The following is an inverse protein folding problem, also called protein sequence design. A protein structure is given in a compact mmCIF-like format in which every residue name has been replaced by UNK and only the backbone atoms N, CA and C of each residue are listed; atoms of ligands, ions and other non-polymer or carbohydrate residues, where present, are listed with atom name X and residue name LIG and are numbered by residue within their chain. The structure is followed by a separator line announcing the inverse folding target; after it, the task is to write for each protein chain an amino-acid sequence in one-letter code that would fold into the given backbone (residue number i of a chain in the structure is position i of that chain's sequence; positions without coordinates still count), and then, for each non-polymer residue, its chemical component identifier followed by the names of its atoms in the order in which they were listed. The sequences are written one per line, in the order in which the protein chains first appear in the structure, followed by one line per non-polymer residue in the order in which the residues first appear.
data_IF_819376685782
#
_entry.id   IF_819376685782
#
_cell.length_a   1.000
_cell.length_b   1.000
_cell.length_c   1.000
_cell.angle_alpha   90.00
_cell.angle_beta   90.00
_cell.angle_gamma   90.00
#
_symmetry.space_group_name_H-M   'P 1'
#
loop_
_entity.id
_entity.type
_entity.pdbx_description
1 polymer ?
#
# COMPACT_ATOMS: atom_id res chain seq x y z
N UNK A 1 23.96 64.04 -4.24
CA UNK A 1 23.90 62.48 -4.06
C UNK A 1 23.95 62.22 -5.88
N UNK A 2 24.73 61.86 -6.52
CA UNK A 2 26.00 61.05 -6.48
C UNK A 2 25.66 59.70 -7.72
N UNK A 3 26.15 60.09 -8.93
CA UNK A 3 26.12 59.66 -10.04
C UNK A 3 27.33 60.10 -10.91
N UNK A 4 27.93 58.59 -11.70
CA UNK A 4 29.23 58.90 -12.45
C UNK A 4 30.64 59.37 -12.08
N UNK A 5 31.29 58.64 -12.39
CA UNK A 5 32.93 59.51 -13.28
C UNK A 5 33.88 58.01 -13.92
N UNK A 6 33.92 58.56 -15.25
CA UNK A 6 34.74 57.45 -15.94
C UNK A 6 36.24 58.14 -16.43
N UNK A 7 36.95 58.12 -17.23
CA UNK A 7 37.85 56.26 -17.75
C UNK A 7 39.08 56.49 -18.33
N UNK A 8 39.67 55.36 -18.62
CA UNK A 8 40.74 55.42 -19.75
C UNK A 8 41.23 53.95 -20.09
N UNK A 9 41.49 53.30 -21.25
CA UNK A 9 41.23 53.83 -22.92
C UNK A 9 43.26 53.85 -23.02
N UNK A 10 43.49 53.69 -24.10
CA UNK A 10 45.08 53.57 -25.11
C UNK A 10 45.45 52.20 -24.80
N UNK A 11 45.54 51.08 -26.12
CA UNK A 11 45.57 51.31 -27.32
C UNK A 11 47.12 51.26 -28.04
N UNK A 12 47.65 50.68 -28.75
CA UNK A 12 47.28 49.01 -29.60
C UNK A 12 48.67 48.39 -30.31
N UNK A 13 48.68 47.67 -30.53
CA UNK A 13 47.77 46.28 -30.91
C UNK A 13 48.32 45.65 -32.05
N UNK A 14 48.81 44.01 -32.07
CA UNK A 14 48.97 42.98 -32.77
C UNK A 14 50.51 42.86 -33.64
N UNK A 15 50.69 41.89 -34.36
CA UNK A 15 50.85 40.37 -33.78
C UNK A 15 51.66 39.26 -34.41
N UNK A 16 51.29 37.82 -33.74
CA UNK A 16 52.12 36.36 -34.62
C UNK A 16 53.29 36.23 -33.64
N UNK A 17 53.30 34.62 -34.31
CA UNK A 17 54.51 33.88 -34.08
C UNK A 17 54.65 33.06 -33.65
N UNK A 18 54.94 31.73 -33.90
CA UNK A 18 55.39 29.92 -32.69
C UNK A 18 56.88 29.73 -32.79
N UNK A 19 56.81 28.88 -32.51
CA UNK A 19 58.10 27.95 -31.67
C UNK A 19 58.91 28.66 -30.85
N UNK A 20 60.03 27.90 -30.55
CA UNK A 20 59.99 26.07 -30.07
C UNK A 20 61.21 25.40 -29.34
N UNK A 21 61.26 24.88 -28.86
CA UNK A 21 62.08 23.87 -28.67
C UNK A 21 63.42 23.76 -26.99
N UNK A 22 63.86 22.65 -26.72
CA UNK A 22 65.13 22.75 -25.55
C UNK A 22 64.50 23.63 -24.18
N UNK A 23 65.17 23.23 -22.84
CA UNK A 23 65.87 21.62 -22.73
C UNK A 23 67.37 21.72 -21.98
N UNK A 24 67.11 21.26 -20.97
CA UNK A 24 68.01 21.35 -19.50
C UNK A 24 68.01 20.50 -18.39
N UNK A 25 69.36 20.10 -17.83
CA UNK A 25 68.50 19.45 -16.45
C UNK A 25 69.66 19.98 -15.24
N UNK A 26 69.42 19.87 -14.30
CA UNK A 26 69.99 20.58 -12.93
C UNK A 26 69.31 19.70 -12.00
N UNK A 27 70.62 18.88 -10.58
CA UNK A 27 70.07 18.70 -9.52
C UNK A 27 70.93 19.24 -8.20
N UNK A 28 70.17 18.93 -7.24
CA UNK A 28 70.74 19.45 -5.91
C UNK A 28 69.53 19.30 -4.60
N UNK A 29 69.62 18.27 -3.70
CA UNK A 29 69.26 17.75 -2.79
C UNK A 29 69.49 17.59 -1.62
N UNK A 30 70.29 17.98 -0.71
CA UNK A 30 70.63 17.33 0.81
C UNK A 30 70.28 17.71 2.08
N UNK A 31 69.98 16.84 3.08
CA UNK A 31 69.42 17.29 4.29
C UNK A 31 68.64 18.18 4.84
N UNK A 32 68.23 17.33 5.71
CA UNK A 32 67.61 16.42 6.94
C UNK A 32 67.16 16.32 7.89
N UNK A 33 66.26 15.33 8.43
CA UNK A 33 65.50 14.89 9.50
C UNK A 33 64.72 14.18 9.88
N UNK A 34 65.08 13.15 10.64
CA UNK A 34 64.60 11.78 11.21
C UNK A 34 64.36 11.74 12.50
N UNK A 35 62.82 12.14 13.22
CA UNK A 35 62.22 11.95 14.34
C UNK A 35 62.90 10.47 14.80
N UNK A 36 62.88 10.68 16.35
CA UNK A 36 62.73 9.47 16.98
C UNK A 36 61.64 8.81 16.99
N UNK A 37 61.30 7.22 17.41
CA UNK A 37 60.09 6.50 16.93
C UNK A 37 59.54 6.87 18.40
N UNK A 38 59.80 6.80 19.32
CA UNK A 38 58.82 7.58 20.66
C UNK A 38 58.08 8.58 20.50
N UNK A 39 58.95 9.81 19.64
CA UNK A 39 58.33 10.71 19.90
C UNK A 39 57.11 11.40 18.82
N UNK A 40 57.10 9.78 17.69
CA UNK A 40 56.02 9.64 16.77
C UNK A 40 54.73 9.09 17.62
N UNK A 41 55.18 7.77 18.44
CA UNK A 41 54.22 7.71 19.08
C UNK A 41 53.37 8.10 20.38
N UNK A 42 54.25 9.06 21.10
CA UNK A 42 53.59 10.33 22.03
C UNK A 42 52.42 10.68 20.97
N UNK A 43 53.12 11.39 20.12
CA UNK A 43 51.85 12.69 19.09
C UNK A 43 50.90 11.64 18.36
N UNK A 44 51.10 10.15 18.42
CA UNK A 44 50.11 9.56 18.06
C UNK A 44 48.60 9.84 19.09
N UNK A 45 49.20 9.18 20.07
CA UNK A 45 48.29 8.90 21.16
C UNK A 45 47.66 10.03 21.63
N UNK A 46 48.25 11.19 21.42
CA UNK A 46 47.42 12.53 21.85
C UNK A 46 46.79 13.42 21.20
N UNK A 47 46.37 12.51 20.01
CA UNK A 47 45.51 13.30 18.73
C UNK A 47 44.13 13.00 18.91
N UNK A 48 43.24 14.19 18.81
CA UNK A 48 42.18 14.21 18.47
C UNK A 48 41.74 12.62 17.81
N UNK A 49 42.07 12.46 16.50
CA UNK A 49 42.28 11.48 15.31
C UNK A 49 42.52 10.08 16.35
N UNK A 50 43.47 10.21 16.66
CA UNK A 50 43.68 8.61 17.20
C UNK A 50 42.64 8.14 18.74
N UNK A 51 41.97 9.35 19.34
CA UNK A 51 40.66 8.97 20.57
C UNK A 51 39.65 8.65 19.67
N UNK A 52 39.14 9.58 18.38
CA UNK A 52 38.05 8.83 17.46
C UNK A 52 38.13 7.76 16.72
N UNK A 53 39.38 7.42 16.67
CA UNK A 53 40.04 6.28 15.70
C UNK A 53 39.40 4.96 16.91
N UNK A 54 40.05 5.22 18.07
CA UNK A 54 39.26 4.20 19.47
C UNK A 54 38.23 4.19 19.72
N UNK A 55 37.40 5.29 19.45
CA UNK A 55 36.00 5.06 19.88
C UNK A 55 35.04 4.57 18.54
N UNK A 56 35.35 4.94 17.26
CA UNK A 56 35.04 3.97 16.49
C UNK A 56 35.78 2.57 16.41
N UNK A 57 36.67 1.93 17.19
CA UNK A 57 37.04 1.04 16.86
C UNK A 57 35.96 -0.39 18.20
N UNK A 58 35.99 0.86 19.21
CA UNK A 58 35.12 0.53 20.52
C UNK A 58 33.97 0.32 20.06
N UNK A 59 33.01 1.03 19.18
CA UNK A 59 31.72 0.64 18.81
C UNK A 59 31.61 -0.65 18.16
N UNK A 60 32.86 -0.82 17.03
CA UNK A 60 32.73 -1.49 16.26
C UNK A 60 32.90 -2.96 16.88
N UNK A 61 33.46 -3.28 17.95
CA UNK A 61 33.32 -4.10 18.63
C UNK A 61 32.14 -4.41 19.63
N UNK A 62 31.53 -3.55 19.91
CA UNK A 62 30.41 -3.78 20.65
C UNK A 62 29.41 -3.73 19.67
N UNK A 63 29.14 -3.61 18.41
CA UNK A 63 28.19 -4.28 16.89
C UNK A 63 28.72 -5.00 16.86
N UNK A 64 29.40 -6.10 16.59
CA UNK A 64 30.42 -6.96 17.03
C UNK A 64 30.01 -8.32 17.59
N UNK A 65 30.30 -7.82 19.34
CA UNK A 65 29.52 -8.22 20.24
C UNK A 65 27.62 -8.21 20.42
N UNK A 66 27.26 -7.24 20.48
CA UNK A 66 26.01 -7.82 20.45
C UNK A 66 24.89 -8.09 19.46
N UNK A 67 25.59 -8.17 17.58
CA UNK A 67 25.42 -9.44 16.72
C UNK A 67 25.67 -10.51 17.43
N UNK A 68 27.14 -10.60 18.07
CA UNK A 68 27.49 -12.26 18.13
C UNK A 68 26.85 -12.80 19.50
N UNK A 69 26.19 -11.73 20.63
CA UNK A 69 24.75 -12.37 21.17
C UNK A 69 23.58 -12.07 20.89
N UNK A 70 23.23 -11.72 20.13
CA UNK A 70 21.84 -12.02 19.41
C UNK A 70 22.13 -13.06 18.90
N UNK A 71 23.03 -13.46 17.58
CA UNK A 71 22.75 -14.60 16.98
C UNK A 71 23.08 -15.65 18.29
N UNK A 72 24.06 -15.79 18.81
CA UNK A 72 23.98 -17.25 19.86
C UNK A 72 22.47 -17.24 20.78
N UNK A 73 21.89 -15.95 21.18
CA UNK A 73 19.87 -15.82 21.33
C UNK A 73 19.42 -16.56 20.87
N UNK A 74 19.48 -15.88 19.40
CA UNK A 74 18.27 -16.84 18.38
C UNK A 74 18.59 -18.34 18.03
N UNK A 75 20.14 -18.73 18.01
CA UNK A 75 20.67 -20.27 17.85
C UNK A 75 19.94 -20.70 19.26
N UNK A 76 19.74 -20.38 20.97
CA UNK A 76 19.74 -21.19 21.59
C UNK A 76 18.03 -21.03 21.25
N UNK A 77 17.34 -19.76 21.15
CA UNK A 77 15.90 -19.92 21.26
C UNK A 77 15.68 -20.79 20.16
N UNK A 78 16.05 -21.03 19.11
CA UNK A 78 15.87 -21.97 17.85
C UNK A 78 15.96 -23.52 18.53
N UNK A 79 17.23 -23.95 19.60
CA UNK A 79 17.39 -25.07 19.90
C UNK A 79 16.33 -25.49 21.51
N UNK A 80 15.87 -24.58 21.43
CA UNK A 80 14.67 -24.84 22.49
C UNK A 80 13.52 -24.86 21.96
N UNK A 81 13.24 -23.77 21.00
CA UNK A 81 12.20 -24.50 20.53
C UNK A 81 11.84 -25.89 19.21
N UNK A 82 13.01 -26.40 19.09
CA UNK A 82 13.36 -27.69 18.32
C UNK A 82 13.10 -28.66 19.48
N UNK A 83 13.70 -28.14 20.56
CA UNK A 83 13.27 -28.97 21.74
C UNK A 83 11.74 -29.32 22.11
N UNK A 84 11.47 -28.10 21.95
CA UNK A 84 10.00 -27.58 22.57
C UNK A 84 8.52 -28.55 21.69
N UNK A 85 9.25 -28.77 19.92
CA UNK A 85 8.71 -29.46 19.51
C UNK A 85 8.50 -30.97 18.71
N UNK A 86 9.98 -31.24 20.29
CA UNK A 86 10.08 -32.85 20.15
C UNK A 86 9.65 -32.91 21.21
N UNK A 87 9.36 -32.51 22.28
CA UNK A 87 9.18 -32.34 23.19
C UNK A 87 7.42 -32.80 23.22
N UNK A 88 6.39 -31.97 22.16
CA UNK A 88 5.21 -32.15 21.48
C UNK A 88 5.10 -33.17 21.03
N UNK A 89 5.89 -34.00 20.11
CA UNK A 89 5.41 -35.36 19.64
C UNK A 89 6.16 -36.52 20.03
N UNK A 90 6.54 -36.64 21.16
CA UNK A 90 6.82 -37.13 22.56
C UNK A 90 5.81 -37.58 23.44
N UNK A 91 4.41 -37.40 23.30
CA UNK A 91 3.57 -37.65 24.23
C UNK A 91 3.22 -39.50 24.15
N UNK A 92 2.76 -40.15 25.27
CA UNK A 92 2.70 -41.41 25.28
C UNK A 92 0.98 -41.61 24.97
N UNK A 93 0.92 -42.42 23.53
CA UNK A 93 -0.81 -42.25 23.68
C UNK A 93 -1.51 -43.00 25.12
N UNK A 94 -2.26 -42.49 25.14
CA UNK A 94 -3.44 -43.19 26.13
C UNK A 94 -3.54 -44.96 25.90
N UNK A 95 -3.03 -45.80 26.97
CA UNK A 95 -3.23 -47.19 26.56
C UNK A 95 -5.07 -47.44 26.07
N UNK A 96 -4.80 -48.42 24.82
CA UNK A 96 -5.94 -48.86 24.38
C UNK A 96 -6.87 -49.47 25.00
N UNK A 97 -8.18 -49.63 24.91
CA UNK A 97 -9.01 -50.72 26.07
C UNK A 97 -8.54 -51.84 24.35
N UNK A 98 -9.07 -53.05 25.50
CA UNK A 98 -8.76 -54.04 24.87
C UNK A 98 -9.85 -54.64 23.56
N UNK A 99 -9.28 -55.30 23.03
CA UNK A 99 -10.60 -55.12 21.83
C UNK A 99 -12.27 -55.76 21.97
N UNK A 100 -12.96 -55.43 22.64
CA UNK A 100 -13.70 -56.35 22.71
C UNK A 100 -14.69 -56.84 21.41
N UNK A 101 -14.32 -58.45 20.82
CA UNK A 101 -14.31 -58.96 19.34
C UNK A 101 -15.32 -58.26 18.59
N UNK A 102 -14.91 -57.50 17.54
CA UNK A 102 -16.33 -57.16 16.49
C UNK A 102 -16.91 -58.70 16.09
N UNK A 103 -18.14 -57.93 16.04
CA UNK A 103 -19.01 -58.77 15.49
C UNK A 103 -18.68 -58.99 13.88
N UNK A 104 -19.20 -60.15 12.95
CA UNK A 104 -18.82 -60.06 11.67
C UNK A 104 -19.67 -59.05 11.11
N UNK A 105 -19.25 -58.65 10.32
CA UNK A 105 -19.35 -57.14 8.80
C UNK A 105 -20.76 -57.01 8.52
N UNK A 106 -21.83 -57.07 9.40
CA UNK A 106 -23.23 -56.73 9.10
C UNK A 106 -23.25 -55.29 8.34
N UNK A 107 -23.73 -55.38 7.25
CA UNK A 107 -23.85 -54.29 6.20
C UNK A 107 -23.51 -52.70 7.05
N UNK A 108 -22.98 -52.11 6.21
CA UNK A 108 -23.10 -50.59 6.65
C UNK A 108 -24.21 -50.31 6.34
N UNK A 109 -25.49 -49.91 7.06
CA UNK A 109 -26.33 -49.76 6.67
C UNK A 109 -26.61 -47.62 5.99
N UNK A 110 -27.13 -47.41 5.10
CA UNK A 110 -27.47 -46.05 4.51
C UNK A 110 -27.58 -44.48 6.08
N UNK A 111 -28.11 -45.27 6.73
CA UNK A 111 -28.02 -44.61 8.36
C UNK A 111 -27.22 -44.16 8.34
N UNK A 112 -26.10 -44.81 8.65
CA UNK A 112 -24.87 -45.05 9.43
C UNK A 112 -23.97 -43.85 8.42
N UNK A 113 -23.88 -43.99 7.29
CA UNK A 113 -23.47 -43.17 6.49
C UNK A 113 -23.75 -41.76 6.31
N UNK A 114 -25.28 -41.56 6.42
CA UNK A 114 -26.41 -40.39 6.46
C UNK A 114 -25.67 -39.75 7.89
N UNK A 115 -25.91 -40.19 9.12
CA UNK A 115 -25.40 -39.77 10.27
C UNK A 115 -23.69 -39.19 10.02
N UNK A 116 -23.21 -39.76 9.81
CA UNK A 116 -21.70 -39.53 9.85
C UNK A 116 -21.27 -38.21 8.50
N UNK A 117 -22.68 -38.28 7.46
CA UNK A 117 -21.98 -37.13 6.61
C UNK A 117 -22.59 -36.13 7.19
N UNK A 118 -23.83 -35.92 8.31
CA UNK A 118 -24.70 -34.78 8.42
C UNK A 118 -24.06 -34.42 9.48
N UNK A 119 -22.95 -35.22 10.49
CA UNK A 119 -21.92 -34.80 11.38
C UNK A 119 -20.85 -33.97 10.52
N UNK A 120 -20.61 -34.19 9.66
CA UNK A 120 -19.53 -33.74 9.42
C UNK A 120 -20.21 -32.04 8.38
N UNK A 121 -21.11 -32.60 7.87
CA UNK A 121 -21.59 -30.98 7.14
C UNK A 121 -22.58 -29.79 8.19
N UNK A 122 -22.34 -30.36 9.56
CA UNK A 122 -22.45 -29.69 10.88
C UNK A 122 -21.36 -28.84 11.11
N UNK A 123 -19.80 -30.09 11.36
CA UNK A 123 -18.59 -29.07 11.45
C UNK A 123 -17.97 -28.28 10.65
N UNK A 124 -18.46 -28.70 9.27
CA UNK A 124 -18.01 -27.31 8.07
C UNK A 124 -18.62 -26.14 8.67
N UNK A 125 -20.50 -26.41 8.91
CA UNK A 125 -21.12 -24.83 8.79
C UNK A 125 -20.90 -24.21 9.89
N UNK A 126 -19.66 -24.66 10.86
CA UNK A 126 -19.11 -24.11 12.35
C UNK A 126 -17.69 -23.08 11.95
N UNK A 127 -17.09 -23.10 10.38
CA UNK A 127 -15.73 -22.54 9.76
C UNK A 127 -16.38 -21.77 8.59
N UNK A 128 -15.39 -20.64 8.66
CA UNK A 128 -16.25 -19.60 7.74
C UNK A 128 -15.84 -19.28 6.29
N UNK A 129 -16.45 -19.00 5.57
CA UNK A 129 -16.08 -18.15 3.99
C UNK A 129 -16.09 -19.07 3.16
N UNK A 130 -14.74 -20.40 3.24
CA UNK A 130 -13.97 -21.17 2.55
C UNK A 130 -14.76 -22.12 2.35
N UNK A 131 -15.94 -22.73 3.25
CA UNK A 131 -16.50 -24.18 3.66
C UNK A 131 -17.58 -24.60 2.32
N UNK A 132 -18.13 -23.43 2.25
CA UNK A 132 -19.37 -22.91 1.22
C UNK A 132 -18.99 -23.14 -0.49
N UNK A 133 -17.74 -22.78 -0.83
CA UNK A 133 -17.88 -22.87 -2.10
C UNK A 133 -17.50 -24.06 -2.09
N UNK A 134 -16.42 -24.92 -1.55
CA UNK A 134 -15.75 -26.30 -1.66
C UNK A 134 -16.88 -27.29 -1.41
N UNK A 135 -17.98 -26.67 -0.07
CA UNK A 135 -19.08 -27.86 0.00
C UNK A 135 -19.91 -27.91 -1.21
N UNK A 136 -20.28 -27.02 -1.70
CA UNK A 136 -21.04 -26.94 -2.97
C UNK A 136 -20.51 -27.28 -4.38
N UNK A 137 -19.12 -27.60 -4.30
CA UNK A 137 -18.96 -29.06 -5.17
C UNK A 137 -18.60 -29.98 -4.86
N UNK A 138 -18.03 -30.65 -3.66
CA UNK A 138 -18.22 -31.87 -2.75
C UNK A 138 -19.35 -32.51 -3.32
N UNK A 139 -20.83 -31.59 -2.32
CA UNK A 139 -22.11 -32.09 -2.73
C UNK A 139 -22.40 -32.50 -3.92
N UNK A 140 -21.84 -31.71 -4.91
CA UNK A 140 -22.43 -32.27 -6.78
C UNK A 140 -21.60 -33.33 -6.75
N UNK A 141 -20.32 -33.49 -6.77
CA UNK A 141 -19.31 -34.67 -6.97
C UNK A 141 -20.29 -35.77 -6.14
N UNK A 142 -20.21 -35.86 -4.57
CA UNK A 142 -21.15 -37.14 -4.48
C UNK A 142 -22.06 -37.12 -4.33
N UNK A 143 -23.39 -36.15 -4.77
CA UNK A 143 -24.43 -36.37 -5.02
C UNK A 143 -24.91 -37.06 -6.84
N UNK A 144 -23.64 -36.62 -7.42
CA UNK A 144 -23.06 -37.72 -9.08
C UNK A 144 -22.64 -38.76 -8.96
N UNK A 145 -21.81 -39.40 -7.88
CA UNK A 145 -21.37 -40.65 -8.02
C UNK A 145 -22.51 -41.68 -7.18
N UNK A 146 -23.24 -41.03 -6.48
CA UNK A 146 -24.44 -41.76 -5.68
C UNK A 146 -25.62 -41.63 -6.61
N UNK A 147 -25.72 -41.51 -8.08
CA UNK A 147 -26.79 -41.48 -8.71
C UNK A 147 -28.10 -40.65 -8.52
N UNK A 148 -27.95 -39.87 -7.58
CA UNK A 148 -29.34 -38.89 -6.85
C UNK A 148 -29.85 -38.54 -7.98
N UNK A 149 -30.95 -38.14 -8.34
CA UNK A 149 -31.35 -37.87 -9.51
C UNK A 149 -32.23 -35.97 -9.14
N UNK A 150 -31.34 -35.19 -8.95
CA UNK A 150 -32.00 -34.30 -9.07
C UNK A 150 -33.35 -33.61 -10.20
N UNK A 151 -34.23 -33.21 -9.91
CA UNK A 151 -35.14 -33.01 -10.56
C UNK A 151 -34.69 -31.69 -11.78
N UNK A 152 -35.47 -32.10 -13.17
CA UNK A 152 -35.04 -31.22 -14.26
C UNK A 152 -35.94 -30.01 -14.45
N UNK A 153 -34.85 -29.52 -15.32
CA UNK A 153 -35.41 -28.06 -15.93
C UNK A 153 -33.90 -27.82 -16.68
N UNK A 154 -34.32 -27.98 -17.86
CA UNK A 154 -33.64 -27.34 -19.65
C UNK A 154 -33.96 -26.31 -19.43
N UNK A 155 -32.96 -24.88 -19.48
CA UNK A 155 -32.67 -25.10 -21.32
C UNK A 155 -30.89 -23.95 -20.89
N UNK A 156 -30.50 -23.47 -22.23
CA UNK A 156 -30.27 -23.77 -23.31
C UNK A 156 -28.97 -23.38 -24.20
N UNK A 157 -28.62 -23.57 -25.10
CA UNK A 157 -27.41 -24.10 -25.94
C UNK A 157 -26.47 -22.54 -25.29
N UNK A 158 -25.09 -22.91 -25.56
CA UNK A 158 -24.10 -21.76 -24.75
C UNK A 158 -23.34 -20.44 -25.25
N UNK A 159 -23.95 -19.53 -24.52
CA UNK A 159 -23.86 -18.10 -25.12
C UNK A 159 -23.62 -17.16 -23.76
N UNK A 160 -22.59 -16.93 -23.13
CA UNK A 160 -22.74 -16.05 -22.11
C UNK A 160 -23.99 -16.38 -21.20
N UNK A 161 -23.90 -16.93 -20.18
CA UNK A 161 -24.48 -17.30 -18.70
C UNK A 161 -24.14 -16.06 -18.00
N UNK A 162 -24.84 -14.80 -17.86
CA UNK A 162 -24.55 -13.69 -16.36
C UNK A 162 -24.26 -14.11 -15.93
N UNK A 163 -22.87 -13.65 -14.82
CA UNK A 163 -22.32 -14.19 -14.15
C UNK A 163 -23.55 -13.87 -13.08
N UNK A 164 -23.69 -14.11 -11.72
CA UNK A 164 -23.84 -13.69 -10.40
C UNK A 164 -23.84 -12.64 -10.38
N UNK A 165 -25.08 -12.04 -9.85
CA UNK A 165 -25.30 -10.49 -9.09
C UNK A 165 -24.88 -10.35 -8.32
N UNK A 166 -24.54 -9.17 -7.43
CA UNK A 166 -24.12 -8.60 -6.12
C UNK A 166 -24.31 -9.96 -5.06
N UNK A 167 -23.11 -10.21 -4.39
CA UNK A 167 -22.74 -11.30 -3.33
C UNK A 167 -24.56 -11.01 -2.21
N UNK A 168 -25.23 -11.97 -2.49
CA UNK A 168 -26.79 -12.17 -1.18
C UNK A 168 -26.18 -12.23 0.25
N UNK A 169 -26.41 -11.09 0.88
CA UNK A 169 -25.87 -10.87 2.50
C UNK A 169 -25.43 -9.86 3.11
N UNK A 170 -25.30 -8.77 2.32
CA UNK A 170 -25.02 -7.25 2.94
C UNK A 170 -26.44 -6.16 3.13
N UNK A 171 -26.44 -6.38 4.65
CA UNK A 171 -27.46 -6.28 5.15
C UNK A 171 -27.53 -4.83 4.63
N UNK A 172 -28.85 -3.83 4.63
CA UNK A 172 -29.18 -3.10 4.24
C UNK A 172 -28.22 -1.92 5.10
N UNK A 173 -27.55 -0.60 4.94
CA UNK A 173 -27.28 0.38 6.10
C UNK A 173 -28.17 0.92 6.86
N UNK A 174 -27.96 1.19 8.15
CA UNK A 174 -28.77 1.51 9.30
C UNK A 174 -29.36 3.02 9.06
N UNK A 175 -30.70 3.09 9.54
CA UNK A 175 -31.38 4.27 9.19
C UNK A 175 -30.21 5.63 9.80
N UNK A 176 -29.89 6.73 8.79
CA UNK A 176 -29.56 7.94 9.48
C UNK A 176 -28.06 7.34 9.31
N UNK A 177 -27.29 6.60 8.85
CA UNK A 177 -25.44 6.04 8.77
C UNK A 177 -25.07 7.10 7.78
N UNK A 178 -24.36 8.00 8.18
CA UNK A 178 -23.37 8.66 6.79
C UNK A 178 -23.08 8.18 5.37
N UNK A 179 -23.48 8.03 4.34
CA UNK A 179 -22.90 7.25 3.28
C UNK A 179 -21.11 8.22 3.20
N UNK A 180 -20.66 7.05 3.07
CA UNK A 180 -19.04 6.95 2.36
C UNK A 180 -18.52 7.23 1.52
N UNK A 181 -18.21 8.10 0.94
CA UNK A 181 -17.57 7.95 -0.29
C UNK A 181 -16.23 7.73 -1.07
N UNK A 182 -15.35 6.61 -1.31
CA UNK A 182 -13.98 6.28 -1.70
C UNK A 182 -13.84 6.40 -2.62
N UNK A 183 -12.63 7.36 -2.91
CA UNK A 183 -12.57 8.22 -4.46
C UNK A 183 -10.76 7.23 -4.34
N UNK A 184 -10.53 6.63 -5.24
CA UNK A 184 -9.86 5.81 -5.78
C UNK A 184 -8.73 5.67 -7.41
N UNK A 185 -7.85 6.41 -7.56
CA UNK A 185 -7.48 6.08 -8.60
C UNK A 185 -6.70 5.37 -8.97
N UNK A 186 -6.72 4.58 -9.72
CA UNK A 186 -6.02 3.51 -10.72
C UNK A 186 -5.02 3.22 -11.94
N UNK A 187 -4.37 2.31 -12.22
CA UNK A 187 -3.89 2.52 -13.24
C UNK A 187 -3.36 0.71 -14.10
N UNK A 188 -3.42 1.02 -15.54
CA UNK A 188 -3.24 -0.88 -15.94
C UNK A 188 -1.32 -0.58 -15.57
N UNK A 189 -1.38 -2.16 -14.90
CA UNK A 189 -0.43 -2.25 -14.04
C UNK A 189 -0.08 -3.66 -13.73
N UNK A 190 0.63 -4.43 -13.60
CA UNK A 190 0.94 -6.57 -13.23
C UNK A 190 -0.13 -6.47 -12.01
N UNK A 191 0.41 -5.71 -11.24
CA UNK A 191 -0.37 -5.59 -9.62
C UNK A 191 -1.98 -5.09 -9.84
N UNK A 192 -2.37 -4.26 -10.71
CA UNK A 192 -3.62 -3.72 -10.30
C UNK A 192 -5.07 -4.68 -9.90
N UNK A 193 -4.99 -5.56 -10.55
CA UNK A 193 -6.44 -6.35 -10.45
C UNK A 193 -5.78 -7.05 -8.96
N UNK A 194 -4.70 -7.35 -8.48
CA UNK A 194 -4.42 -7.59 -7.11
C UNK A 194 -4.74 -6.63 -5.88
N UNK A 195 -4.60 -5.16 -6.14
CA UNK A 195 -4.30 -4.32 -5.35
C UNK A 195 -6.13 -3.78 -5.40
N UNK A 196 -6.70 -3.58 -6.42
CA UNK A 196 -8.34 -3.90 -6.05
C UNK A 196 -9.04 -4.77 -5.57
N UNK A 197 -8.44 -6.23 -5.78
CA UNK A 197 -8.87 -7.18 -5.03
C UNK A 197 -8.94 -6.75 -3.70
N UNK A 198 -8.23 -6.61 -2.80
CA UNK A 198 -7.74 -6.52 -1.62
C UNK A 198 -8.51 -5.35 -1.40
N UNK A 199 -8.19 -4.25 -1.77
CA UNK A 199 -9.14 -2.93 -1.45
C UNK A 199 -10.81 -3.85 -1.93
N UNK A 200 -11.42 -4.08 -2.19
CA UNK A 200 -12.80 -4.56 -2.40
C UNK A 200 -13.08 -5.25 -1.45
N UNK A 201 -12.09 -6.32 -0.94
CA UNK A 201 -11.98 -6.97 0.36
C UNK A 201 -12.49 -6.55 1.78
N UNK A 202 -11.45 -5.31 1.81
CA UNK A 202 -11.26 -4.28 2.77
C UNK A 202 -12.35 -3.39 2.89
N UNK A 203 -13.36 -2.83 1.85
CA UNK A 203 -14.48 -1.83 1.63
C UNK A 203 -16.12 -3.12 1.60
N UNK A 204 -15.35 -4.57 1.76
CA UNK A 204 -16.88 -5.10 1.91
C UNK A 204 -16.88 -5.59 3.26
N UNK A 205 -16.65 -4.91 4.45
CA UNK A 205 -16.68 -4.65 5.74
C UNK A 205 -17.28 -3.29 6.19
N UNK A 206 -17.25 -2.27 5.21
CA UNK A 206 -17.62 -1.16 5.43
C UNK A 206 -18.95 -0.50 5.22
N UNK A 207 -20.01 -0.24 6.02
CA UNK A 207 -21.02 -0.01 6.08
C UNK A 207 -21.39 1.32 4.96
N UNK A 208 -22.57 1.48 4.65
CA UNK A 208 -22.92 2.73 3.50
C UNK A 208 -21.60 3.16 2.85
N UNK A 209 -21.23 2.09 2.10
CA UNK A 209 -19.93 2.68 1.06
C UNK A 209 -20.06 2.91 -0.46
N UNK A 210 -19.72 4.14 -0.78
CA UNK A 210 -20.07 3.80 -2.33
C UNK A 210 -18.55 3.96 -3.06
N UNK A 211 -17.91 2.94 -3.47
CA UNK A 211 -16.61 2.92 -4.32
C UNK A 211 -16.15 3.40 -5.69
N UNK A 212 -15.73 5.09 -5.82
CA UNK A 212 -15.44 5.50 -7.03
C UNK A 212 -14.25 5.10 -7.48
N UNK A 213 -14.41 4.33 -8.45
CA UNK A 213 -13.13 3.82 -9.42
C UNK A 213 -12.58 4.30 -10.29
N UNK A 214 -11.56 5.03 -10.43
CA UNK A 214 -11.37 5.88 -11.87
C UNK A 214 -10.14 5.99 -12.34
N UNK A 215 -9.99 5.29 -13.60
CA UNK A 215 -9.00 4.46 -14.31
C UNK A 215 -8.12 5.41 -14.68
N UNK A 216 -6.51 5.67 -15.23
CA UNK A 216 -5.64 6.36 -15.58
C UNK A 216 -5.53 6.10 -17.18
N UNK A 217 -6.85 6.13 -18.19
CA UNK A 217 -7.13 5.49 -19.19
C UNK A 217 -8.42 6.59 -20.21
N UNK A 218 -8.38 6.31 -21.15
CA UNK A 218 -9.26 6.85 -22.22
C UNK A 218 -10.87 5.91 -21.84
N UNK A 219 -10.74 4.20 -22.28
CA UNK A 219 -11.81 3.54 -22.20
C UNK A 219 -11.66 2.73 -20.64
N UNK A 220 -12.67 2.57 -20.59
CA UNK A 220 -12.60 1.66 -19.26
C UNK A 220 -11.83 0.25 -19.44
N UNK A 221 -11.36 -0.66 -18.27
CA UNK A 221 -10.65 -2.00 -18.69
C UNK A 221 -11.92 -3.17 -18.48
N UNK A 222 -12.07 -3.93 -19.11
CA UNK A 222 -13.42 -5.04 -18.79
C UNK A 222 -13.07 -5.94 -17.57
N UNK A 223 -11.91 -6.29 -17.78
CA UNK A 223 -11.53 -6.24 -16.17
C UNK A 223 -11.66 -5.96 -14.67
N UNK A 224 -11.10 -4.93 -14.92
CA UNK A 224 -11.61 -3.67 -13.65
C UNK A 224 -12.83 -3.59 -13.55
N UNK A 225 -14.07 -3.46 -14.72
CA UNK A 225 -15.27 -3.71 -14.57
C UNK A 225 -16.09 -5.10 -13.91
N UNK A 226 -15.13 -6.25 -14.54
CA UNK A 226 -15.99 -7.47 -14.13
C UNK A 226 -15.31 -7.87 -12.65
N UNK A 227 -14.00 -6.95 -12.02
CA UNK A 227 -14.20 -7.19 -10.24
C UNK A 227 -14.65 -6.29 -9.88
N UNK A 228 -15.09 -5.18 -10.23
CA UNK A 228 -16.51 -4.23 -9.53
C UNK A 228 -17.90 -4.73 -9.56
N UNK A 229 -18.45 -5.19 -10.76
CA UNK A 229 -19.37 -5.93 -10.38
C UNK A 229 -19.36 -7.51 -9.70
N UNK A 230 -18.19 -8.34 -9.61
CA UNK A 230 -18.15 -9.63 -8.66
C UNK A 230 -17.70 -9.23 -7.46
N UNK A 231 -17.18 -8.06 -7.00
CA UNK A 231 -17.21 -7.41 -5.25
C UNK A 231 -18.72 -7.39 -5.11
N UNK A 232 -19.38 -6.98 -5.31
CA UNK A 232 -21.04 -6.68 -5.04
C UNK A 232 -21.29 -4.95 -4.26
N UNK A 233 -20.24 -4.49 -4.48
CA UNK A 233 -19.80 -3.55 -3.56
C UNK A 233 -21.00 -2.25 -5.16
N UNK A 234 -21.56 -1.21 -3.45
CA UNK A 234 -22.14 -0.27 -4.65
C UNK A 234 -20.84 0.46 -5.21
N UNK A 235 -20.41 0.81 -6.48
CA UNK A 235 -19.46 1.48 -7.15
C UNK A 235 -19.77 2.05 -8.24
N UNK A 236 -18.72 3.36 -8.83
CA UNK A 236 -18.92 3.82 -9.99
C UNK A 236 -17.51 3.92 -10.72
N UNK A 237 -17.65 3.41 -12.12
CA UNK A 237 -16.67 2.93 -12.55
C UNK A 237 -16.39 3.71 -13.63
N UNK A 238 -15.06 4.77 -13.39
CA UNK A 238 -14.81 6.05 -14.16
C UNK A 238 -13.67 6.08 -14.90
N UNK A 239 -13.44 6.94 -15.93
CA UNK A 239 -12.12 7.29 -16.54
C UNK A 239 -11.96 8.83 -16.71
N UNK A 240 -10.26 8.82 -16.27
CA UNK A 240 -9.62 10.14 -16.52
C UNK A 240 -8.15 10.26 -16.76
N UNK A 241 -7.96 9.88 -17.86
CA UNK A 241 -6.86 10.39 -18.75
C UNK A 241 -6.24 11.39 -17.93
N UNK A 242 -4.75 10.77 -17.53
CA UNK A 242 -3.37 11.84 -17.27
C UNK A 242 -3.13 12.59 -18.40
N UNK A 243 -3.40 14.46 -18.44
CA UNK A 243 -3.12 15.19 -19.70
C UNK A 243 -1.89 14.55 -19.98
N UNK A 244 -1.85 14.64 -21.74
CA UNK A 244 -0.24 14.55 -22.54
C UNK A 244 0.65 15.27 -21.96
N UNK A 245 0.36 16.72 -21.71
CA UNK A 245 1.77 17.64 -21.50
C UNK A 245 2.48 17.14 -19.89
N UNK A 246 1.46 16.31 -18.69
CA UNK A 246 2.34 15.76 -17.71
C UNK A 246 2.57 14.40 -18.24
N UNK A 247 2.17 13.59 -18.99
CA UNK A 247 2.17 12.41 -19.05
C UNK A 247 3.93 12.10 -19.84
N UNK A 248 4.03 13.24 -20.85
CA UNK A 248 5.77 13.43 -21.41
C UNK A 248 6.41 14.20 -20.29
N UNK A 249 6.03 14.80 -19.18
CA UNK A 249 7.46 15.43 -18.02
C UNK A 249 8.48 14.08 -17.84
N UNK A 250 9.74 14.45 -18.01
CA UNK A 250 10.94 14.00 -17.02
C UNK A 250 10.65 14.42 -15.51
N UNK A 251 10.74 13.23 -14.94
CA UNK A 251 10.66 13.56 -13.32
C UNK A 251 9.62 13.34 -12.57
N UNK A 252 9.24 13.75 -11.44
CA UNK A 252 8.18 13.58 -10.62
C UNK A 252 6.87 13.89 -11.74
N UNK A 253 6.04 13.22 -11.96
CA UNK A 253 4.59 13.30 -12.75
C UNK A 253 3.18 13.72 -11.02
N UNK A 254 2.16 14.26 -11.73
CA UNK A 254 1.40 14.18 -10.83
C UNK A 254 0.24 12.91 -10.77
N UNK A 255 0.40 11.89 -10.27
CA UNK A 255 -0.28 10.72 -10.47
C UNK A 255 -1.88 10.86 -9.94
N UNK A 256 -2.84 10.38 -10.52
CA UNK A 256 -4.05 9.90 -9.65
C UNK A 256 -4.65 11.47 -9.69
N UNK A 257 -4.08 12.66 -10.08
CA UNK A 257 -4.50 14.32 -10.45
C UNK A 257 -5.87 14.27 -10.94
N UNK A 258 -5.48 13.61 -12.37
CA UNK A 258 -6.88 13.72 -13.33
C UNK A 258 -8.25 12.69 -12.48
N UNK A 259 -7.74 11.77 -11.94
CA UNK A 259 -8.87 11.09 -11.62
C UNK A 259 -9.55 10.97 -10.37
N UNK A 260 -8.75 11.88 -9.37
CA UNK A 260 -9.52 12.16 -7.79
C UNK A 260 -10.41 13.81 -8.89
N UNK A 261 -10.14 14.03 -9.12
CA UNK A 261 -10.89 15.44 -9.42
C UNK A 261 -11.59 14.93 -10.56
N UNK A 262 -11.66 14.23 -10.97
CA UNK A 262 -12.88 13.30 -12.05
C UNK A 262 -13.93 12.46 -10.54
N UNK A 263 -13.41 12.31 -9.31
CA UNK A 263 -14.41 12.22 -8.49
C UNK A 263 -14.71 12.91 -7.88
N UNK A 264 -14.36 14.35 -7.86
CA UNK A 264 -14.47 15.29 -6.87
C UNK A 264 -15.69 15.95 -8.04
N UNK A 265 -15.85 15.88 -9.49
CA UNK A 265 -16.70 16.37 -10.31
C UNK A 265 -17.77 15.09 -9.91
N UNK A 266 -17.83 14.09 -10.17
CA UNK A 266 -19.00 13.08 -9.89
C UNK A 266 -19.66 13.31 -8.31
N UNK A 267 -18.65 13.61 -6.85
CA UNK A 267 -19.60 14.07 -5.91
C UNK A 267 -20.03 15.06 -5.67
N UNK A 268 -19.73 15.96 -6.50
CA UNK A 268 -20.83 17.64 -6.98
C UNK A 268 -22.07 16.82 -7.79
N UNK A 269 -21.73 16.54 -8.44
CA UNK A 269 -23.15 15.84 -9.51
C UNK A 269 -24.20 15.10 -8.90
N UNK A 270 -23.88 13.94 -7.56
CA UNK A 270 -24.27 12.99 -7.33
C UNK A 270 -24.64 12.96 -5.82
N UNK A 271 -23.86 13.83 -4.90
CA UNK A 271 -23.87 12.95 -3.65
C UNK A 271 -23.81 14.88 -3.01
N UNK A 272 -24.72 14.75 -2.28
CA UNK A 272 -25.08 15.96 -1.76
C UNK A 272 -24.83 16.18 0.14
N UNK A 273 -24.68 15.20 0.45
CA UNK A 273 -24.20 14.36 1.96
C UNK A 273 -23.32 13.30 2.04
N UNK A 274 -22.52 13.36 3.21
CA UNK A 274 -21.98 12.58 4.06
C UNK A 274 -20.59 13.02 3.63
N UNK A 275 -19.53 11.76 3.44
CA UNK A 275 -18.21 12.37 3.85
C UNK A 275 -17.29 11.34 2.42
N UNK A 276 -16.29 12.29 1.74
CA UNK A 276 -15.60 11.27 0.78
C UNK A 276 -13.87 11.26 1.27
N UNK A 277 -13.24 10.83 0.65
CA UNK A 277 -12.14 9.70 1.14
C UNK A 277 -10.75 9.39 -0.04
N UNK A 278 -10.06 9.98 -0.16
CA UNK A 278 -8.85 9.63 -1.12
C UNK A 278 -8.03 8.10 -0.48
N UNK A 279 -8.16 7.23 -1.34
CA UNK A 279 -7.83 6.49 -1.15
C UNK A 279 -7.33 5.56 -2.47
N UNK A 280 -5.67 5.36 -2.42
CA UNK A 280 -5.45 4.78 -3.52
C UNK A 280 -5.44 3.15 -3.57
N UNK A 281 -4.84 2.47 -4.34
CA UNK A 281 -5.65 1.54 -4.86
C UNK A 281 -4.53 1.06 -3.72
N UNK A 282 -2.98 0.85 -3.88
CA UNK A 282 -2.05 -0.01 -3.01
C UNK A 282 -1.75 0.50 -1.56
N UNK A 283 -2.68 1.55 -0.86
CA UNK A 283 -2.46 1.49 0.32
C UNK A 283 -2.78 0.34 1.21
N UNK A 284 -2.99 0.44 2.42
CA UNK A 284 -3.62 -0.47 3.76
C UNK A 284 -4.45 -0.15 4.19
N UNK A 285 -5.81 0.05 4.44
CA UNK A 285 -6.51 0.58 5.74
C UNK A 285 -7.26 -0.16 6.72
N UNK A 286 -7.05 0.12 8.60
CA UNK A 286 -7.69 -0.47 8.95
C UNK A 286 -9.37 -0.37 8.71
N UNK A 287 -10.20 -0.83 8.71
CA UNK A 287 -11.69 -0.57 9.21
C UNK A 287 -11.79 0.21 9.68
N UNK A 288 -11.46 0.48 11.01
CA UNK A 288 -11.60 1.66 11.83
C UNK A 288 -11.67 2.77 11.54
N UNK A 289 -11.02 3.24 10.58
CA UNK A 289 -10.39 4.64 9.70
C UNK A 289 -11.75 4.73 8.87
N UNK A 290 -12.66 4.00 8.81
CA UNK A 290 -13.79 4.34 7.88
C UNK A 290 -15.06 4.82 8.72
N UNK A 291 -15.27 4.42 10.38
CA UNK A 291 -15.98 4.81 10.75
C UNK A 291 -15.66 5.65 11.59
N UNK A 292 -14.55 6.34 11.90
CA UNK A 292 -13.63 7.53 12.33
C UNK A 292 -13.90 8.65 11.43
N UNK A 293 -13.98 8.75 10.29
CA UNK A 293 -14.47 9.60 9.18
C UNK A 293 -15.42 10.29 8.96
N UNK A 294 -16.54 9.09 9.38
CA UNK A 294 -17.86 9.22 9.18
C UNK A 294 -18.66 10.16 9.38
N UNK A 295 -18.26 10.76 10.90
CA UNK A 295 -18.67 11.88 11.82
C UNK A 295 -18.12 13.10 11.22
N UNK A 296 -17.62 13.11 9.69
CA UNK A 296 -16.80 14.64 9.56
C UNK A 296 -17.36 15.80 8.84
N UNK A 297 -17.36 16.97 9.77
CA UNK A 297 -18.02 18.51 9.62
C UNK A 297 -17.54 18.77 8.57
N UNK A 298 -16.39 19.18 8.19
CA UNK A 298 -15.65 20.14 7.52
C UNK A 298 -14.01 18.99 6.94
N UNK A 299 -13.28 18.71 7.19
CA UNK A 299 -12.21 18.53 7.30
C UNK A 299 -11.57 17.68 8.29
N UNK A 300 -11.32 16.36 8.87
CA UNK A 300 -10.25 15.83 9.46
C UNK A 300 -9.05 14.71 8.85
N UNK A 301 -8.57 14.75 10.10
CA UNK A 301 -7.32 14.12 9.81
C UNK A 301 -6.70 13.43 10.71
N UNK A 302 -5.30 12.26 10.49
CA UNK A 302 -5.42 11.43 11.35
C UNK A 302 -4.21 10.77 10.86
N UNK A 303 -2.92 10.34 11.68
CA UNK A 303 -1.51 9.62 11.38
C UNK A 303 -1.76 8.49 9.88
N UNK A 304 -0.59 8.67 9.50
CA UNK A 304 -0.63 8.01 8.14
C UNK A 304 0.96 7.31 8.47
N UNK A 305 1.01 5.84 8.62
CA UNK A 305 2.18 4.89 8.91
C UNK A 305 2.98 4.74 6.95
N UNK A 306 4.24 4.74 7.69
CA UNK A 306 5.12 3.82 6.38
C UNK A 306 4.91 4.93 5.11
N UNK A 307 4.59 6.13 5.39
CA UNK A 307 5.31 6.89 4.17
C UNK A 307 6.04 8.26 4.69
N UNK A 308 6.72 8.71 3.77
CA UNK A 308 7.85 10.19 3.59
C UNK A 308 9.10 9.02 4.62
N UNK A 309 9.95 9.70 4.68
CA UNK A 309 11.60 9.35 5.45
C UNK A 309 11.33 9.27 6.35
N UNK A 310 10.53 9.72 7.57
CA UNK A 310 9.98 9.62 8.82
C UNK A 310 9.09 8.56 8.86
N UNK A 311 8.68 7.41 7.95
CA UNK A 311 7.47 6.91 8.75
C UNK A 311 6.24 6.81 8.90
N UNK A 312 5.92 8.30 9.04
CA UNK A 312 4.92 8.57 10.02
C UNK A 312 4.51 10.09 9.27
N UNK A 313 3.29 10.03 8.62
CA UNK A 313 2.73 11.31 8.71
C UNK A 313 1.50 11.82 9.47
N UNK A 314 1.17 12.79 10.45
CA UNK A 314 0.27 13.00 11.42
C UNK A 314 0.21 14.73 11.69
N UNK A 315 -1.01 14.99 12.17
CA UNK A 315 -1.09 16.66 12.92
C UNK A 315 0.12 16.03 14.22
N UNK A 316 -0.19 17.14 14.60
CA UNK A 316 0.72 16.80 16.31
C UNK A 316 -0.12 17.58 16.91
N UNK A 317 -0.47 16.84 18.16
CA UNK A 317 -1.45 17.16 19.08
C UNK A 317 -0.39 17.13 19.73
N UNK A 318 -1.00 18.84 21.07
CA UNK A 318 -0.55 18.72 22.83
C UNK A 318 -1.07 17.45 23.57
N UNK A 319 -0.30 17.63 25.07
CA UNK A 319 -0.82 16.78 25.90
C UNK A 319 -2.63 17.30 26.29
N UNK A 320 -2.43 18.49 25.76
CA UNK A 320 -4.19 19.19 26.05
C UNK A 320 -5.19 19.31 24.85
N UNK A 321 -4.95 18.26 23.89
CA UNK A 321 -5.82 17.76 22.64
C UNK A 321 -5.98 19.12 21.93
N UNK A 322 -4.90 19.86 21.83
CA UNK A 322 -4.65 21.17 21.00
C UNK A 322 -3.79 20.75 19.66
N UNK A 323 -4.10 20.82 18.71
CA UNK A 323 -3.26 20.97 17.55
C UNK A 323 -2.20 22.18 17.44
N UNK A 324 -1.01 21.75 17.39
CA UNK A 324 0.13 22.40 17.23
C UNK A 324 1.17 22.68 15.98
N UNK A 325 0.66 21.84 15.20
CA UNK A 325 1.75 21.45 13.58
C UNK A 325 1.44 20.32 13.57
N UNK A 326 2.44 20.13 12.26
CA UNK A 326 2.41 18.63 11.88
C UNK A 326 3.91 18.47 12.25
N UNK A 327 3.65 16.78 11.58
CA UNK A 327 5.05 15.94 11.68
C UNK A 327 5.18 15.34 10.35
N UNK A 328 5.74 15.09 9.45
CA UNK A 328 6.02 14.79 8.09
C UNK A 328 7.37 14.69 7.53
N UNK A 329 7.61 13.70 6.86
CA UNK A 329 8.67 13.86 6.34
C UNK A 329 9.31 15.01 4.92
N UNK A 330 8.21 15.42 4.36
CA UNK A 330 8.37 16.58 2.99
C UNK A 330 7.70 17.58 3.54
N UNK A 331 8.27 18.72 4.42
CA UNK A 331 7.58 19.88 4.48
C UNK A 331 7.00 20.77 3.93
N UNK A 332 8.66 20.98 3.20
CA UNK A 332 8.45 21.62 1.65
C UNK A 332 7.95 23.09 1.33
N UNK A 333 7.35 23.89 2.68
CA UNK A 333 6.57 25.00 2.56
C UNK A 333 5.34 24.93 2.80
N UNK A 334 4.52 23.67 2.31
CA UNK A 334 3.53 23.68 2.57
C UNK A 334 2.49 23.65 3.64
N UNK A 335 1.42 24.63 3.35
CA UNK A 335 0.64 24.94 5.08
C UNK A 335 -0.31 23.33 5.39
N UNK A 336 -0.32 22.73 4.53
CA UNK A 336 -0.84 21.12 5.05
C UNK A 336 0.40 20.17 4.43
N UNK A 337 1.23 20.16 5.21
CA UNK A 337 2.33 18.68 5.01
C UNK A 337 1.48 17.56 5.61
N UNK A 338 0.94 17.12 4.92
CA UNK A 338 0.10 16.05 5.37
C UNK A 338 0.66 15.28 4.05
N UNK A 339 -0.09 13.64 4.22
CA UNK A 339 0.04 12.61 3.45
C UNK A 339 -1.43 12.89 2.79
N UNK A 340 -1.63 12.36 1.37
CA UNK A 340 -3.40 12.16 0.50
C UNK A 340 -3.98 11.40 1.55
N UNK A 341 -3.79 9.89 1.93
CA UNK A 341 -4.57 8.85 2.78
C UNK A 341 -4.74 9.57 4.12
N UNK A 342 -4.36 11.08 4.59
CA UNK A 342 -4.14 11.45 5.94
C UNK A 342 -5.68 12.57 6.27
N UNK A 343 -6.21 12.23 5.21
CA UNK A 343 -7.48 13.34 5.86
C UNK A 343 -8.56 12.85 5.27
N UNK A 344 -9.80 13.26 5.08
CA UNK A 344 -11.14 13.36 4.17
C UNK A 344 -11.84 14.40 4.67
N UNK A 345 -12.97 14.16 3.93
CA UNK A 345 -13.64 16.06 3.63
C UNK A 345 -14.59 15.41 3.69
N UNK A 346 -15.50 16.31 4.28
CA UNK A 346 -17.27 16.73 3.81
C UNK A 346 -17.75 17.10 2.26
N UNK A 347 -18.93 16.34 2.47
CA UNK A 347 -19.41 16.22 0.36
C UNK A 347 -20.01 17.57 0.99
N UNK A 348 -21.01 18.28 1.78
CA UNK A 348 -21.24 19.76 1.99
C UNK A 348 -20.35 20.62 2.21
N UNK A 349 -18.89 20.37 2.88
CA UNK A 349 -18.08 21.40 2.47
C UNK A 349 -17.14 21.74 1.38
N UNK A 350 -17.18 20.54 0.97
CA UNK A 350 -16.93 20.59 -0.93
C UNK A 350 -18.00 21.60 -1.41
N UNK A 351 -19.35 21.41 -1.41
CA UNK A 351 -20.23 22.37 -2.40
C UNK A 351 -20.15 23.82 -2.39
N UNK A 352 -20.13 23.95 -0.62
CA UNK A 352 -19.48 25.24 -0.63
C UNK A 352 -18.14 25.82 -0.94
N UNK A 353 -17.59 24.94 -1.31
CA UNK A 353 -16.21 25.18 -2.46
C UNK A 353 -16.20 24.91 -3.51
N UNK A 354 -16.47 25.09 -4.66
CA UNK A 354 -17.26 24.79 -6.20
C UNK A 354 -15.86 24.75 -6.79
N UNK A 355 -14.80 25.63 -6.46
CA UNK A 355 -13.39 25.68 -7.18
C UNK A 355 -12.64 25.14 -6.71
N UNK A 356 -12.94 24.38 -5.25
CA UNK A 356 -11.81 23.37 -4.67
C UNK A 356 -11.34 22.08 -5.60
N UNK A 357 -9.86 22.05 -5.96
CA UNK A 357 -9.76 20.78 -6.74
C UNK A 357 -8.39 20.57 -6.97
N UNK A 358 -7.72 19.41 -7.04
CA UNK A 358 -6.40 18.92 -7.08
C UNK A 358 -6.01 19.33 -7.56
N UNK A 359 -4.60 20.01 -7.73
CA UNK A 359 -3.70 20.96 -8.53
C UNK A 359 -2.58 19.57 -9.34
N UNK A 360 -2.30 20.20 -10.75
CA UNK A 360 -1.29 18.92 -11.32
C UNK A 360 0.13 19.40 -10.94
N UNK A 361 0.19 19.59 -9.27
CA UNK A 361 1.29 19.92 -8.92
C UNK A 361 2.26 19.12 -8.14
N UNK A 362 3.38 18.46 -8.87
CA UNK A 362 3.90 17.24 -7.94
C UNK A 362 4.59 17.40 -6.74
N UNK A 363 4.24 16.76 -5.88
CA UNK A 363 4.23 17.10 -4.32
C UNK A 363 3.71 18.01 -3.20
N UNK A 364 2.79 18.56 -4.05
CA UNK A 364 1.91 19.59 -3.74
C UNK A 364 0.37 19.72 -3.98
N UNK A 365 0.48 17.99 -4.05
CA UNK A 365 -1.35 17.75 -5.10
C UNK A 365 -2.11 18.06 -3.14
N UNK A 366 -2.13 17.54 -2.36
CA UNK A 366 -2.07 17.51 -0.97
C UNK A 366 -2.64 19.31 -0.12
N UNK A 367 -1.46 19.73 -0.34
CA UNK A 367 -1.32 20.82 -0.08
C UNK A 367 -2.53 22.41 -0.72
N UNK A 368 -2.54 21.90 -1.56
CA UNK A 368 -2.88 22.54 -3.04
C UNK A 368 -4.37 22.45 -3.33
N UNK A 369 -5.03 21.44 -2.99
CA UNK A 369 -6.42 20.89 -2.65
C UNK A 369 -6.67 21.51 -1.22
N UNK A 370 -6.15 21.30 -0.40
CA UNK A 370 -6.42 21.70 0.77
C UNK A 370 -6.54 23.33 0.88
N UNK A 371 -5.50 24.00 0.52
CA UNK A 371 -5.99 25.42 0.48
C UNK A 371 -6.89 25.69 -0.12
N UNK A 372 -7.24 25.07 -1.64
CA UNK A 372 -8.44 25.15 -2.76
C UNK A 372 -9.77 24.98 -1.60
N UNK A 373 -9.50 24.55 -0.40
CA UNK A 373 -11.40 24.61 0.63
C UNK A 373 -11.01 25.77 1.10
N UNK A 374 -10.35 27.05 0.79
CA UNK A 374 -10.31 28.05 1.61
C UNK A 374 -11.35 29.07 1.94
N UNK A 375 -12.05 29.28 3.21
CA UNK A 375 -11.00 29.51 3.94
C UNK A 375 -10.99 28.60 4.95
N UNK A 376 -10.26 27.31 5.38
CA UNK A 376 -10.00 26.27 5.53
C UNK A 376 -8.43 26.57 6.34
N UNK A 377 -8.42 26.52 7.41
CA UNK A 377 -7.19 26.92 8.15
C UNK A 377 -6.43 25.44 9.34
N UNK A 378 -5.39 25.14 9.16
CA UNK A 378 -4.70 23.73 9.99
C UNK A 378 -5.46 23.70 11.18
N UNK A 379 -5.67 24.61 11.74
CA UNK A 379 -6.06 25.03 13.17
C UNK A 379 -8.01 24.59 13.14
N UNK A 380 -8.24 24.12 11.91
CA UNK A 380 -10.21 24.06 12.41
C UNK A 380 -10.22 22.26 11.83
N UNK A 381 -8.70 21.90 11.61
CA UNK A 381 -9.04 20.29 11.95
C UNK A 381 -9.42 19.55 12.79
N UNK A 382 -10.68 18.66 12.40
CA UNK A 382 -11.36 17.50 13.33
C UNK A 382 -10.32 16.47 13.29
N UNK A 383 -9.22 16.11 14.25
CA UNK A 383 -8.37 15.28 14.69
C UNK A 383 -9.45 14.47 14.85
N UNK A 384 -8.81 13.01 14.66
CA UNK A 384 -9.18 11.51 14.50
C UNK A 384 -8.23 10.42 15.15
N UNK A 385 -8.82 9.25 14.77
CA UNK A 385 -8.05 8.37 15.63
C UNK A 385 -7.34 8.70 17.17
N UNK A 386 -7.80 8.93 17.33
CA UNK A 386 -7.78 9.11 19.14
C UNK A 386 -6.92 10.13 19.44
N UNK A 387 -7.27 11.50 19.20
CA UNK A 387 -6.06 12.65 18.95
C UNK A 387 -5.01 12.29 18.25
N UNK A 388 -5.03 11.62 17.70
CA UNK A 388 -3.62 11.17 15.99
C UNK A 388 -2.91 10.38 16.86
N UNK A 389 -3.59 9.31 17.97
CA UNK A 389 -2.25 8.29 18.71
C UNK A 389 -2.72 6.94 18.39
N UNK A 390 -3.46 6.38 17.25
CA UNK A 390 -3.68 5.65 16.53
C UNK A 390 -3.60 5.90 14.84
N UNK A 391 -2.49 4.61 14.50
CA UNK A 391 -2.21 4.41 13.23
C UNK A 391 -3.19 3.73 12.56
N UNK A 392 -4.04 3.74 11.90
CA UNK A 392 -5.27 2.98 11.16
C UNK A 392 -5.06 2.87 9.79
N UNK A 393 -3.68 3.31 8.98
CA UNK A 393 -3.98 3.54 7.35
C UNK A 393 -2.32 3.71 7.46
N UNK A 394 -1.48 3.24 6.29
CA UNK A 394 -0.14 2.76 6.23
C UNK A 394 -0.33 2.65 4.57
N UNK A 395 0.92 3.88 4.12
CA UNK A 395 0.90 4.07 2.60
C UNK A 395 2.15 2.80 2.00
N UNK A 396 1.32 1.70 2.09
CA UNK A 396 2.08 0.39 2.13
C UNK A 396 2.24 0.81 0.13
N UNK A 397 2.96 0.14 -0.58
CA UNK A 397 3.71 -0.15 -1.77
C UNK A 397 3.82 -1.55 -2.32
N UNK A 398 2.87 -2.11 -3.25
CA UNK A 398 3.63 -3.29 -3.76
C UNK A 398 4.83 -3.71 -4.53
N UNK A 399 5.65 -4.10 -4.27
CA UNK A 399 6.92 -4.34 -5.03
C UNK A 399 6.42 -4.63 -6.65
N UNK A 400 7.43 -3.45 -7.67
CA UNK A 400 7.20 -3.20 -9.24
C UNK A 400 7.77 -4.65 -9.57
N UNK A 401 6.68 -5.31 -10.19
CA UNK A 401 6.84 -6.23 -10.95
C UNK A 401 6.80 -5.97 -12.53
N UNK A 402 7.81 -6.93 -13.61
CA UNK A 402 7.71 -6.65 -14.71
C UNK A 402 6.46 -7.39 -15.01
N UNK A 403 6.11 -6.77 -16.84
CA UNK A 403 5.47 -7.26 -17.72
C UNK A 403 5.72 -8.86 -18.03
N UNK A 404 4.53 -9.62 -17.85
CA UNK A 404 4.44 -11.24 -17.86
C UNK A 404 5.01 -11.24 -19.23
N UNK A 405 5.68 -12.23 -19.44
CA UNK A 405 6.48 -12.65 -20.86
C UNK A 405 5.57 -13.35 -21.94
N UNK A 406 5.70 -12.99 -23.08
CA UNK A 406 5.16 -13.04 -24.61
C UNK A 406 4.67 -14.77 -24.28
N UNK A 407 3.49 -15.66 -24.70
CA UNK A 407 2.96 -16.47 -24.44
C UNK A 407 3.56 -17.50 -25.57
N UNK A 408 4.47 -18.65 -25.67
CA UNK A 408 4.26 -19.76 -26.90
C UNK A 408 3.66 -20.11 -27.48
N UNK A 409 2.29 -19.71 -28.47
CA UNK A 409 1.61 -20.06 -28.78
C UNK A 409 1.37 -21.19 -29.63
N UNK A 410 2.57 -21.15 -30.31
CA UNK A 410 2.75 -22.57 -31.04
C UNK A 410 2.45 -23.65 -30.47
N UNK A 411 3.14 -24.23 -28.47
CA UNK A 411 2.65 -25.05 -27.56
C UNK A 411 1.57 -24.80 -27.40
N UNK A 412 0.90 -23.28 -26.81
CA UNK A 412 -0.35 -23.16 -25.83
C UNK A 412 -1.42 -22.66 -26.41
N UNK A 413 -1.56 -22.84 -28.05
CA UNK A 413 -2.71 -21.94 -28.63
C UNK A 413 -4.04 -22.84 -28.19
N UNK A 414 -4.39 -23.70 -27.89
CA UNK A 414 -5.62 -24.68 -27.51
C UNK A 414 -5.98 -24.88 -26.20
N UNK A 415 -5.34 -24.00 -24.90
CA UNK A 415 -4.94 -24.21 -23.89
C UNK A 415 -5.73 -22.83 -22.87
N UNK A 416 -5.91 -22.95 -21.65
CA UNK A 416 -6.35 -21.10 -21.24
C UNK A 416 -5.89 -20.28 -21.17
N UNK A 417 -4.33 -20.60 -21.08
CA UNK A 417 -3.21 -19.57 -21.35
C UNK A 417 -3.47 -18.40 -22.13
N UNK A 418 -4.13 -18.42 -23.27
CA UNK A 418 -4.26 -17.32 -24.20
C UNK A 418 -5.43 -16.55 -23.54
N UNK A 419 -6.45 -17.35 -22.70
CA UNK A 419 -7.43 -16.33 -22.01
C UNK A 419 -6.71 -15.75 -21.04
N UNK A 420 -5.30 -16.20 -19.83
CA UNK A 420 -5.12 -15.76 -18.90
C UNK A 420 -4.28 -14.74 -19.31
N UNK A 421 -3.60 -14.39 -20.36
CA UNK A 421 -2.86 -13.90 -20.79
C UNK A 421 -3.11 -12.51 -21.20
N UNK A 422 -4.67 -12.53 -21.51
CA UNK A 422 -5.29 -10.99 -21.77
C UNK A 422 -5.35 -10.71 -20.34
N UNK A 423 -5.32 -11.52 -19.18
CA UNK A 423 -5.65 -10.58 -17.80
C UNK A 423 -4.53 -9.90 -17.92
N UNK A 424 -3.36 -10.92 -17.56
CA UNK A 424 -1.95 -10.55 -16.24
C UNK A 424 -1.60 -9.17 -17.88
N UNK A 425 -0.77 -8.38 -16.77
CA UNK A 425 0.00 -7.22 -18.02
C UNK A 425 1.24 -7.86 -18.05
#
# INVERSE_FOLDING_TARGET
MSTAERPNKGVDGDPAGCGGGGGGRGRGWSRGWRPSVSAVHQALQSSRAFRMWLVIWALTLLVVAQYSVSSAWLTSNSVEMEKAFEGLAAQPAQPARPPTAAPPPSSVTLDAIEEAVRLSVERLAQNDVMAASLGARLLREVASQLQIRAPTATPPPPGAKALPGPLPGRAPPPPGLPPLYVVTPTYRRPEQLAELTRMAQTLLLVRHVRWLVIEDAREPAADVARLLRQSGLPHEHLTAAMPEQYRKRRGAKPKGVAQRNRGLQWLRANASEGVFYFADDDNTYDVAIFEEIRTTRRVSMFPVGLCTKLGLSTPVVSSRGTFVGFYDGWVGGRKFPVDMAGFAVSVKFLHERPKAQMPFAPGFEEDGFLRSLAPFEPKEVELKADNCTKVLVWHTQTKINGASQPLDMKKFNDTNLPILKKIIV
#
